data_IF_272227185082
#
_entry.id   IF_272227185082
#
_cell.length_a   1.000
_cell.length_b   1.000
_cell.length_c   1.000
_cell.angle_alpha   90.00
_cell.angle_beta   90.00
_cell.angle_gamma   90.00
#
_symmetry.space_group_name_H-M   'P 1'
#
loop_
_entity.id
_entity.type
_entity.pdbx_description
1 polymer ?
#
# COMPACT_ATOMS: atom_id res chain seq x y z
N UNK A 1 -53.05 -64.91 -28.58
CA UNK A 1 -52.02 -63.26 -28.75
C UNK A 1 -52.39 -62.50 -28.21
N UNK A 2 -52.67 -62.12 -27.37
CA UNK A 2 -52.79 -60.82 -26.55
C UNK A 2 -51.85 -61.04 -25.22
N UNK A 3 -51.91 -61.90 -24.32
CA UNK A 3 -51.26 -61.63 -23.14
C UNK A 3 -49.39 -61.92 -22.64
N UNK A 4 -48.85 -61.85 -23.73
CA UNK A 4 -47.49 -62.12 -24.40
C UNK A 4 -46.52 -60.66 -24.28
N UNK A 5 -47.33 -59.63 -24.93
CA UNK A 5 -47.11 -58.66 -25.35
C UNK A 5 -46.83 -57.64 -24.01
N UNK A 6 -47.97 -57.49 -23.42
CA UNK A 6 -48.32 -56.67 -21.83
C UNK A 6 -46.72 -57.00 -21.04
N UNK A 7 -46.37 -58.56 -20.87
CA UNK A 7 -45.52 -58.30 -20.17
C UNK A 7 -44.27 -58.66 -20.26
N UNK A 8 -43.92 -57.80 -21.41
CA UNK A 8 -42.62 -57.59 -21.96
C UNK A 8 -42.21 -55.99 -21.87
N UNK A 9 -43.33 -54.76 -21.95
CA UNK A 9 -43.51 -53.88 -21.90
C UNK A 9 -43.35 -53.17 -20.80
N UNK A 10 -43.37 -54.02 -19.57
CA UNK A 10 -43.75 -53.52 -18.26
C UNK A 10 -42.10 -53.78 -17.72
N UNK A 11 -41.04 -54.97 -18.15
CA UNK A 11 -39.82 -55.13 -17.56
C UNK A 11 -38.86 -53.94 -18.50
N UNK A 12 -38.82 -53.25 -19.61
CA UNK A 12 -38.27 -52.18 -20.14
C UNK A 12 -38.29 -50.93 -19.15
N UNK A 13 -40.03 -50.76 -19.05
CA UNK A 13 -39.99 -49.24 -18.39
C UNK A 13 -39.56 -49.10 -16.99
N UNK A 14 -38.84 -50.32 -16.07
CA UNK A 14 -38.43 -50.63 -15.38
C UNK A 14 -36.71 -50.29 -15.02
N UNK A 15 -35.98 -50.70 -16.36
CA UNK A 15 -34.85 -50.77 -16.55
C UNK A 15 -34.54 -49.19 -16.57
N UNK A 16 -35.17 -48.34 -16.77
CA UNK A 16 -35.21 -47.00 -17.73
C UNK A 16 -35.65 -45.79 -16.53
N UNK A 17 -35.69 -46.51 -15.54
CA UNK A 17 -36.10 -45.96 -13.88
C UNK A 17 -34.79 -45.74 -13.23
N UNK A 18 -33.91 -46.63 -13.68
CA UNK A 18 -32.47 -46.87 -12.37
C UNK A 18 -31.77 -46.14 -13.40
N UNK A 19 -31.38 -45.53 -14.15
CA UNK A 19 -30.77 -44.88 -15.05
C UNK A 19 -30.49 -42.75 -15.00
N UNK A 20 -31.36 -42.83 -14.41
CA UNK A 20 -31.88 -41.24 -14.03
C UNK A 20 -31.84 -41.24 -12.91
N UNK A 21 -30.82 -41.90 -11.91
CA UNK A 21 -30.21 -41.16 -10.90
C UNK A 21 -29.47 -39.68 -11.62
N UNK A 22 -29.80 -39.30 -11.99
CA UNK A 22 -29.09 -37.36 -12.56
C UNK A 22 -28.20 -37.07 -10.99
N UNK A 23 -26.99 -37.06 -11.79
CA UNK A 23 -25.87 -37.09 -10.58
C UNK A 23 -26.29 -35.29 -10.65
N UNK A 24 -26.59 -34.89 -9.14
CA UNK A 24 -26.71 -33.77 -8.65
C UNK A 24 -25.31 -34.00 -8.24
N UNK A 25 -24.70 -33.12 -9.89
CA UNK A 25 -23.31 -32.63 -9.05
C UNK A 25 -23.09 -32.00 -8.20
N UNK A 26 -22.23 -32.58 -7.26
CA UNK A 26 -22.06 -31.40 -6.06
C UNK A 26 -21.35 -30.26 -6.58
N UNK A 27 -22.48 -29.16 -6.94
CA UNK A 27 -21.51 -27.86 -7.24
C UNK A 27 -21.09 -27.16 -5.72
N UNK A 28 -19.86 -26.72 -5.98
CA UNK A 28 -18.80 -27.04 -4.84
C UNK A 28 -19.68 -25.81 -4.69
N UNK A 29 -19.71 -24.92 -3.62
CA UNK A 29 -20.23 -23.93 -3.52
C UNK A 29 -18.89 -22.76 -3.50
N UNK A 30 -18.08 -23.13 -3.82
CA UNK A 30 -16.83 -22.70 -4.11
C UNK A 30 -16.04 -22.62 -5.01
N UNK A 31 -16.62 -23.63 -6.06
CA UNK A 31 -16.12 -23.78 -7.31
C UNK A 31 -16.09 -22.83 -8.72
N UNK A 32 -14.14 -22.22 -8.45
CA UNK A 32 -14.44 -21.06 -9.74
C UNK A 32 -13.71 -20.30 -9.42
N UNK A 33 -13.23 -20.13 -8.18
CA UNK A 33 -12.08 -19.18 -7.74
C UNK A 33 -10.91 -19.38 -7.49
N UNK A 34 -9.87 -19.13 -8.74
CA UNK A 34 -8.94 -19.46 -8.97
C UNK A 34 -8.06 -17.91 -8.37
N UNK A 35 -7.57 -17.82 -7.69
CA UNK A 35 -7.00 -16.20 -7.17
C UNK A 35 -5.58 -17.07 -7.48
N UNK A 36 -4.81 -16.09 -7.84
CA UNK A 36 -3.38 -15.92 -8.54
C UNK A 36 -2.43 -15.15 -7.30
N UNK A 37 -3.08 -14.33 -6.50
CA UNK A 37 -2.59 -13.64 -5.29
C UNK A 37 -2.36 -14.49 -4.25
N UNK A 38 -1.24 -14.39 -3.40
CA UNK A 38 -0.11 -15.00 -2.47
C UNK A 38 -0.80 -14.21 -1.21
N UNK A 39 -1.46 -14.86 -0.09
CA UNK A 39 -1.69 -13.98 1.33
C UNK A 39 -1.38 -14.49 2.39
N UNK A 40 -0.40 -14.38 3.01
CA UNK A 40 0.04 -14.84 4.33
C UNK A 40 -0.26 -15.08 5.31
N UNK A 41 -1.91 -14.44 5.60
CA UNK A 41 -2.93 -14.57 6.49
C UNK A 41 -4.14 -15.30 6.29
N UNK A 42 -3.82 -15.72 5.07
CA UNK A 42 -5.31 -16.36 4.46
C UNK A 42 -6.03 -15.05 3.77
N UNK A 43 -7.26 -16.02 3.55
CA UNK A 43 -8.03 -15.19 2.54
C UNK A 43 -9.40 -14.38 3.12
N UNK A 44 -10.16 -13.42 3.36
CA UNK A 44 -11.59 -13.02 3.33
C UNK A 44 -12.26 -13.97 3.09
N UNK A 45 -12.98 -14.69 3.87
CA UNK A 45 -14.47 -15.30 3.73
C UNK A 45 -15.75 -14.62 3.27
N UNK A 46 -16.22 -15.33 2.08
CA UNK A 46 -17.64 -14.77 2.18
C UNK A 46 -18.71 -15.45 2.89
N UNK A 47 -19.91 -15.47 2.45
CA UNK A 47 -21.32 -15.75 3.78
C UNK A 47 -21.34 -17.39 3.45
N UNK A 48 -20.62 -17.72 2.05
CA UNK A 48 -20.79 -19.73 2.34
C UNK A 48 -19.46 -19.91 3.30
N UNK A 49 -18.34 -19.40 3.41
CA UNK A 49 -17.01 -20.15 3.90
C UNK A 49 -16.38 -20.06 2.70
N UNK A 50 -16.94 -19.68 1.65
CA UNK A 50 -15.51 -19.44 0.20
C UNK A 50 -14.62 -18.56 0.32
N UNK A 51 -13.57 -18.88 0.19
CA UNK A 51 -12.43 -17.90 -0.32
C UNK A 51 -12.62 -16.85 -1.08
N UNK A 52 -12.56 -15.57 -0.87
CA UNK A 52 -12.20 -14.72 -1.55
C UNK A 52 -11.18 -13.99 -2.14
N UNK A 53 -10.42 -13.52 -3.51
CA UNK A 53 -9.30 -13.24 -3.88
C UNK A 53 -9.34 -12.06 -3.16
N UNK A 54 -8.89 -11.41 -1.60
CA UNK A 54 -8.48 -10.68 -0.81
C UNK A 54 -8.18 -11.18 0.66
N UNK A 55 -7.04 -11.04 0.84
CA UNK A 55 -6.26 -10.81 1.86
C UNK A 55 -6.86 -10.21 2.87
N UNK A 56 -6.60 -11.65 4.04
CA UNK A 56 -6.77 -11.04 5.68
C UNK A 56 -5.79 -9.78 6.13
N UNK A 57 -6.40 -8.43 6.34
CA UNK A 57 -5.55 -7.31 6.70
C UNK A 57 -5.42 -8.21 8.49
N UNK A 58 -4.35 -8.02 8.72
CA UNK A 58 -3.59 -8.13 10.26
C UNK A 58 -3.36 -6.66 10.57
N UNK A 59 -2.13 -5.92 9.62
CA UNK A 59 -1.27 -4.89 10.51
C UNK A 59 -2.17 -3.42 10.04
N UNK A 60 -2.30 -2.98 10.71
CA UNK A 60 -3.22 -1.49 10.90
C UNK A 60 -2.36 -0.09 11.11
N UNK A 61 -2.40 1.21 10.80
CA UNK A 61 -1.98 1.66 10.76
C UNK A 61 -2.13 2.53 12.22
N UNK A 62 -0.66 2.78 13.06
CA UNK A 62 -0.78 3.63 14.47
C UNK A 62 -1.32 2.40 15.37
N UNK A 63 -1.98 0.79 14.55
CA UNK A 63 -1.99 -0.17 15.83
C UNK A 63 -0.82 -0.88 16.07
N UNK A 64 -0.51 -1.15 17.02
CA UNK A 64 0.90 -2.46 17.44
C UNK A 64 0.28 -2.81 19.15
N UNK A 65 0.56 -4.08 18.88
CA UNK A 65 0.47 -5.16 20.30
C UNK A 65 1.97 -5.97 20.53
N UNK A 66 1.88 -6.63 21.57
CA UNK A 66 3.01 -7.26 22.26
C UNK A 66 4.00 -7.89 21.06
N UNK A 67 3.37 -8.42 19.84
CA UNK A 67 3.92 -8.93 18.39
C UNK A 67 4.91 -7.58 17.72
N UNK A 68 4.95 -6.32 18.52
CA UNK A 68 5.44 -5.42 17.30
C UNK A 68 6.55 -4.89 18.40
N UNK A 69 7.68 -4.62 17.74
CA UNK A 69 8.56 -3.37 18.10
C UNK A 69 8.53 -2.33 18.09
N UNK A 70 7.58 -1.59 18.99
CA UNK A 70 7.37 -0.24 19.07
C UNK A 70 8.35 0.90 19.46
N UNK A 71 8.71 1.81 19.13
CA UNK A 71 9.60 2.71 19.53
C UNK A 71 9.05 4.60 19.01
N UNK A 72 9.24 5.21 20.37
CA UNK A 72 8.64 6.46 20.18
C UNK A 72 9.86 7.30 20.52
N UNK A 73 10.00 8.34 19.45
CA UNK A 73 11.44 9.02 19.26
C UNK A 73 11.24 9.97 20.64
N UNK A 74 12.31 10.07 21.51
CA UNK A 74 12.38 10.89 23.39
C UNK A 74 12.12 12.60 22.52
N UNK A 75 12.26 12.79 21.64
CA UNK A 75 11.96 14.46 21.02
C UNK A 75 11.57 13.74 19.18
N UNK A 76 10.43 14.69 19.22
CA UNK A 76 10.18 14.14 17.71
C UNK A 76 10.73 14.47 16.80
N UNK A 77 11.35 13.93 15.43
CA UNK A 77 12.56 14.40 15.15
C UNK A 77 11.90 15.39 13.65
N UNK A 78 11.70 16.62 14.00
CA UNK A 78 11.95 17.84 12.85
C UNK A 78 13.36 17.73 11.58
N UNK A 79 13.01 17.67 10.77
CA UNK A 79 13.85 17.84 9.61
C UNK A 79 14.64 19.32 9.43
N UNK A 80 15.68 19.56 9.98
CA UNK A 80 16.22 20.71 9.68
C UNK A 80 16.47 21.70 8.57
N UNK A 81 15.89 22.73 7.95
CA UNK A 81 16.02 23.11 7.30
C UNK A 81 17.37 24.33 7.01
N UNK A 82 18.16 24.07 6.02
CA UNK A 82 19.25 24.88 5.63
C UNK A 82 19.14 25.45 4.75
N UNK A 83 19.07 27.02 4.91
CA UNK A 83 19.05 27.81 3.81
C UNK A 83 20.20 28.43 2.89
N UNK A 84 19.87 28.51 1.77
CA UNK A 84 20.86 29.45 1.08
C UNK A 84 20.81 30.44 0.63
N UNK A 85 20.54 31.27 1.24
CA UNK A 85 20.05 33.01 0.89
C UNK A 85 21.12 33.31 -0.41
N UNK A 86 21.81 33.12 -0.85
CA UNK A 86 22.51 33.33 -1.89
C UNK A 86 21.06 33.33 -3.44
N UNK A 87 20.85 31.86 -3.59
CA UNK A 87 20.10 31.16 -4.43
C UNK A 87 19.08 31.49 -3.77
N UNK A 88 18.34 31.63 -3.01
CA UNK A 88 16.83 31.25 -2.07
C UNK A 88 16.53 30.23 -1.79
N UNK A 89 17.13 29.38 -1.51
CA UNK A 89 16.55 27.85 -1.83
C UNK A 89 16.70 27.26 -0.33
N UNK A 90 16.00 26.28 -0.22
CA UNK A 90 16.15 25.53 1.17
C UNK A 90 16.60 23.33 0.88
N UNK A 91 17.35 23.10 1.77
CA UNK A 91 17.25 22.08 1.67
C UNK A 91 17.10 21.04 3.06
N UNK A 92 17.08 19.68 3.34
CA UNK A 92 16.98 19.75 4.51
C UNK A 92 17.25 17.78 4.49
N UNK A 93 17.41 16.87 5.48
CA UNK A 93 17.65 15.53 5.41
C UNK A 93 17.17 15.46 6.91
N UNK A 94 16.45 14.22 7.04
CA UNK A 94 16.57 13.60 8.29
C UNK A 94 16.07 11.96 7.80
N UNK A 95 16.71 11.23 8.90
CA UNK A 95 16.70 9.17 9.01
C UNK A 95 16.73 8.82 10.21
N UNK A 96 15.86 7.51 10.26
CA UNK A 96 15.55 6.57 10.98
C UNK A 96 16.33 5.52 10.94
N UNK A 97 16.90 5.32 12.29
CA UNK A 97 17.12 3.48 11.94
C UNK A 97 16.28 2.97 12.60
N UNK A 98 15.03 1.65 12.36
CA UNK A 98 13.82 1.50 12.52
C UNK A 98 14.27 0.29 13.32
N UNK A 99 15.19 -0.98 12.97
CA UNK A 99 15.86 -2.18 13.06
C UNK A 99 16.87 -1.82 14.54
N UNK A 100 17.36 -1.14 14.49
CA UNK A 100 18.81 -0.10 15.39
C UNK A 100 19.77 -1.12 15.19
N UNK A 101 19.94 -1.55 14.04
CA UNK A 101 21.20 -2.09 13.40
C UNK A 101 22.38 -0.70 13.86
N UNK A 102 22.20 0.19 13.52
CA UNK A 102 23.27 1.28 13.17
C UNK A 102 23.45 1.84 11.93
N UNK A 103 22.56 1.56 11.07
CA UNK A 103 22.01 2.16 9.74
C UNK A 103 21.02 2.99 9.45
N UNK A 104 20.62 3.37 9.12
CA UNK A 104 19.54 4.02 8.82
C UNK A 104 18.83 3.57 8.07
N UNK A 105 17.54 3.70 8.05
CA UNK A 105 16.80 2.86 7.28
C UNK A 105 16.01 2.65 6.19
N UNK A 106 15.57 4.31 6.62
CA UNK A 106 14.31 5.39 6.14
C UNK A 106 14.98 6.62 6.31
N UNK A 107 15.28 7.01 4.87
CA UNK A 107 16.02 8.85 4.99
C UNK A 107 14.30 9.55 4.01
N UNK A 108 14.54 10.53 4.67
CA UNK A 108 13.29 11.84 4.40
C UNK A 108 14.12 13.05 3.52
N UNK A 109 14.07 13.30 2.59
CA UNK A 109 14.43 14.45 1.78
C UNK A 109 13.52 15.73 1.50
N UNK A 110 13.76 16.91 2.41
CA UNK A 110 13.05 18.03 1.97
C UNK A 110 13.90 18.83 1.40
N UNK A 111 13.07 20.07 0.41
CA UNK A 111 13.92 20.76 -0.53
C UNK A 111 12.33 22.16 -1.02
N UNK A 112 13.07 23.25 -1.37
CA UNK A 112 12.42 23.96 -1.80
C UNK A 112 12.80 25.52 -2.14
N UNK A 113 11.82 26.37 -2.08
CA UNK A 113 12.37 28.09 -2.61
C UNK A 113 11.91 28.97 -1.66
N UNK A 114 12.36 30.12 -1.78
CA UNK A 114 11.27 31.22 -1.00
C UNK A 114 10.70 31.92 -2.04
N UNK A 115 9.43 31.95 -2.07
CA UNK A 115 8.27 32.64 -3.11
C UNK A 115 8.70 33.76 -3.27
N UNK A 116 9.04 34.37 -1.99
CA UNK A 116 8.90 35.78 -1.77
C UNK A 116 10.04 36.56 -2.42
N UNK A 117 10.68 36.18 -2.74
CA UNK A 117 12.43 36.50 -3.11
C UNK A 117 12.81 36.00 -4.99
N UNK A 118 12.09 35.38 -5.28
CA UNK A 118 12.01 34.78 -6.24
C UNK A 118 12.06 35.17 -7.36
N UNK A 119 13.15 36.17 -8.08
CA UNK A 119 12.97 36.92 -9.08
C UNK A 119 12.53 36.19 -10.41
N UNK A 120 13.17 35.38 -10.92
CA UNK A 120 12.63 34.32 -11.69
C UNK A 120 12.29 32.51 -11.49
N UNK A 121 12.04 31.99 -12.76
CA UNK A 121 11.14 30.76 -12.27
C UNK A 121 11.90 29.26 -11.69
N UNK A 122 11.65 29.34 -10.41
CA UNK A 122 12.41 28.25 -9.90
C UNK A 122 13.22 26.42 -10.56
N UNK A 123 13.97 26.51 -10.12
CA UNK A 123 14.98 25.53 -10.54
C UNK A 123 14.62 24.57 -9.16
N UNK A 124 14.06 24.61 -8.11
CA UNK A 124 13.84 23.38 -7.63
C UNK A 124 12.09 24.00 -6.66
N UNK A 125 11.62 22.76 -6.72
CA UNK A 125 10.18 23.15 -5.99
C UNK A 125 10.01 22.72 -4.94
N UNK A 126 9.31 23.26 -3.93
CA UNK A 126 8.74 22.46 -2.90
C UNK A 126 8.70 20.74 -3.02
N UNK A 127 9.37 19.69 -2.47
CA UNK A 127 9.14 18.90 -2.29
C UNK A 127 9.31 17.74 -1.06
N UNK A 128 8.86 16.54 -0.67
CA UNK A 128 9.53 15.63 0.32
C UNK A 128 9.64 14.35 -0.39
N UNK A 129 10.51 13.59 -0.24
CA UNK A 129 10.97 12.33 -0.93
C UNK A 129 11.22 11.17 0.29
N UNK A 130 10.92 10.59 0.30
CA UNK A 130 11.55 9.23 1.00
C UNK A 130 12.59 8.31 0.35
N UNK A 131 13.70 7.74 0.85
CA UNK A 131 14.15 6.87 0.03
C UNK A 131 14.76 5.70 1.03
N UNK A 132 14.39 4.50 0.78
CA UNK A 132 14.38 3.39 1.54
C UNK A 132 16.27 2.55 1.49
N UNK A 133 16.34 2.17 2.79
CA UNK A 133 17.66 1.54 2.61
C UNK A 133 17.50 0.27 3.37
N UNK A 134 18.64 -0.40 3.46
CA UNK A 134 18.82 -1.93 4.10
C UNK A 134 17.90 -2.82 4.16
N UNK A 135 16.84 -2.46 2.50
CA UNK A 135 16.25 -3.42 2.31
C UNK A 135 14.71 -2.88 2.55
N UNK A 136 14.63 -1.98 3.28
CA UNK A 136 13.16 -1.40 4.26
C UNK A 136 12.47 -1.40 2.26
N UNK A 137 11.35 -0.91 2.82
CA UNK A 137 10.08 -0.82 1.78
C UNK A 137 9.02 0.00 2.48
N UNK A 138 8.61 0.66 1.49
CA UNK A 138 7.70 1.78 1.78
C UNK A 138 6.89 1.52 1.07
N UNK A 139 5.27 1.18 1.44
CA UNK A 139 3.60 1.11 1.24
C UNK A 139 3.73 2.95 -0.17
N UNK A 140 3.20 2.21 -1.18
CA UNK A 140 2.91 3.55 -2.32
C UNK A 140 1.57 2.97 -2.76
N UNK A 141 1.00 4.34 -3.75
CA UNK A 141 0.21 4.06 -4.89
C UNK A 141 0.89 4.45 -5.75
N UNK A 142 -0.58 4.51 -7.05
CA UNK A 142 0.43 4.93 -8.73
C UNK A 142 -0.84 6.03 -8.87
N UNK A 143 -0.56 6.88 -8.86
CA UNK A 143 -1.21 8.20 -9.65
C UNK A 143 -1.30 8.60 -11.48
N UNK A 144 -2.34 8.02 -11.77
CA UNK A 144 -2.15 8.56 -13.17
C UNK A 144 -2.59 9.73 -13.77
N UNK A 145 -1.51 10.09 -14.22
CA UNK A 145 -1.88 11.78 -14.82
C UNK A 145 -1.91 11.77 -16.58
N UNK A 146 -2.63 12.45 -16.76
CA UNK A 146 -2.58 13.37 -18.23
C UNK A 146 -2.41 14.37 -18.87
N UNK A 147 -0.45 14.36 -19.36
CA UNK A 147 0.02 15.53 -20.11
C UNK A 147 -0.79 15.51 -21.66
N UNK A 148 -0.68 17.26 -21.59
CA UNK A 148 -0.61 17.48 -23.18
C UNK A 148 -0.33 16.25 -24.76
N UNK A 149 -0.80 16.66 -25.64
CA UNK A 149 -0.68 15.95 -26.81
C UNK A 149 -0.64 14.19 -26.54
N UNK A 150 -2.22 14.20 -26.08
CA UNK A 150 -2.64 12.76 -25.58
C UNK A 150 -1.44 11.77 -24.72
N UNK A 151 -0.57 12.64 -23.95
CA UNK A 151 0.37 11.72 -23.13
C UNK A 151 0.24 11.32 -21.73
N UNK A 152 0.12 9.96 -21.34
CA UNK A 152 -0.26 9.24 -20.23
C UNK A 152 0.89 8.98 -19.23
N UNK A 153 0.94 9.23 -18.13
CA UNK A 153 1.80 9.08 -17.50
C UNK A 153 1.44 8.28 -16.13
N UNK A 154 2.31 7.57 -15.39
CA UNK A 154 2.09 6.86 -13.81
C UNK A 154 2.77 7.50 -12.87
N UNK A 155 2.83 7.84 -11.72
CA UNK A 155 3.81 8.71 -10.67
C UNK A 155 3.22 7.62 -9.74
N UNK A 156 4.54 7.13 -8.94
CA UNK A 156 4.24 6.72 -7.68
C UNK A 156 4.49 7.03 -6.53
N UNK A 157 3.79 7.39 -5.40
CA UNK A 157 4.19 7.95 -4.82
C UNK A 157 3.51 7.42 -3.48
N UNK A 158 4.39 8.01 -2.21
CA UNK A 158 4.08 7.38 -1.13
C UNK A 158 2.54 7.47 -0.50
N UNK A 159 2.02 6.31 -0.10
CA UNK A 159 0.57 6.31 0.85
C UNK A 159 0.57 7.27 2.03
N UNK A 160 0.15 7.68 1.84
CA UNK A 160 -0.53 8.64 3.18
C UNK A 160 -1.58 7.78 3.45
N UNK A 161 -1.59 7.07 4.43
CA UNK A 161 -2.58 6.34 5.56
C UNK A 161 -2.93 7.11 7.05
N UNK A 162 -4.08 6.93 6.78
CA UNK A 162 -5.25 7.60 8.24
C UNK A 162 -4.92 6.05 9.97
N UNK A 163 -5.21 6.92 10.67
CA UNK A 163 -5.32 6.13 11.93
C UNK A 163 -6.18 4.84 11.47
N UNK A 164 -5.78 3.38 11.57
CA UNK A 164 -6.48 2.42 11.47
C UNK A 164 -6.95 1.76 10.34
N UNK A 165 -6.24 2.32 8.81
CA UNK A 165 -6.02 1.83 7.71
C UNK A 165 -4.73 0.75 7.58
N UNK A 166 -5.34 -0.32 6.62
CA UNK A 166 -4.82 -1.28 6.22
C UNK A 166 -3.50 -1.65 5.72
N UNK A 167 -2.54 -2.13 5.97
CA UNK A 167 -1.25 -2.09 4.98
C UNK A 167 -1.36 -3.72 5.12
N UNK A 168 -0.81 -5.12 5.53
CA UNK A 168 -0.57 -6.07 4.75
C UNK A 168 -1.06 -6.77 4.00
N UNK A 169 -2.05 -6.05 3.60
CA UNK A 169 -3.04 -6.40 2.28
C UNK A 169 -2.73 -5.75 1.22
N UNK A 170 -1.90 -4.75 1.43
CA UNK A 170 -1.47 -4.07 0.00
C UNK A 170 -0.48 -5.02 -0.75
N UNK A 171 -0.43 -4.76 -2.20
CA UNK A 171 0.98 -5.58 -3.23
C UNK A 171 2.08 -4.09 -3.29
N UNK A 172 1.78 -3.13 -3.15
CA UNK A 172 2.37 -1.87 -3.69
C UNK A 172 3.52 -1.58 -2.78
N UNK A 173 4.77 -2.83 -2.79
CA UNK A 173 5.52 -1.77 -2.09
C UNK A 173 6.92 -1.50 -2.87
N UNK A 174 7.57 -0.33 -2.54
CA UNK A 174 8.50 0.32 -3.61
C UNK A 174 9.64 0.06 -2.97
N UNK A 175 11.01 -0.57 -3.02
CA UNK A 175 11.95 -0.88 -2.75
C UNK A 175 12.92 -0.50 -3.98
N UNK A 176 14.00 0.73 -3.51
CA UNK A 176 15.13 1.17 -4.10
C UNK A 176 16.06 1.60 -3.57
N UNK A 177 16.56 0.81 -3.50
CA UNK A 177 18.06 0.79 -2.59
C UNK A 177 18.92 1.99 -3.49
N UNK A 178 18.69 2.88 -2.47
CA UNK A 178 19.26 4.39 -2.60
C UNK A 178 18.80 5.16 -3.71
N UNK A 179 17.24 4.56 -4.38
CA UNK A 179 16.20 5.44 -5.05
C UNK A 179 15.19 6.07 -4.07
N UNK A 180 14.86 6.94 -4.16
CA UNK A 180 14.13 7.86 -3.56
C UNK A 180 12.48 7.70 -4.37
N UNK A 181 11.59 7.54 -3.46
CA UNK A 181 9.92 7.78 -3.79
C UNK A 181 8.97 9.25 -3.59
N UNK A 182 8.71 9.86 -3.89
CA UNK A 182 7.83 10.86 -4.04
C UNK A 182 6.96 10.77 -2.84
N UNK A 183 6.56 11.77 -1.63
CA UNK A 183 5.41 11.90 -0.47
C UNK A 183 5.15 12.97 -1.67
N UNK A 184 5.64 14.28 -1.55
CA UNK A 184 5.23 14.79 -2.90
C UNK A 184 6.49 15.67 -3.75
N UNK A 185 5.87 16.73 -4.68
CA UNK A 185 6.23 17.18 -5.22
C UNK A 185 5.72 18.20 -6.12
N UNK A 186 5.46 19.52 -5.89
CA UNK A 186 4.81 20.40 -6.49
C UNK A 186 5.52 20.78 -8.15
N UNK A 187 4.79 20.87 -8.99
CA UNK A 187 5.35 20.82 -10.09
C UNK A 187 4.30 21.48 -10.90
N UNK A 188 5.22 22.35 -11.35
CA UNK A 188 4.81 23.72 -11.94
C UNK A 188 3.71 23.14 -13.73
N UNK A 189 3.99 21.97 -14.12
CA UNK A 189 4.04 21.70 -15.30
C UNK A 189 2.45 19.92 -14.81
N UNK A 190 1.36 19.70 -15.78
CA UNK A 190 0.53 19.07 -15.42
C UNK A 190 0.30 18.16 -14.58
N UNK A 191 1.26 17.67 -13.60
CA UNK A 191 1.39 16.66 -12.88
C UNK A 191 1.05 16.30 -11.31
N UNK A 192 0.72 15.78 -10.52
CA UNK A 192 -0.17 15.42 -9.26
C UNK A 192 0.95 15.82 -8.51
N UNK A 193 0.90 16.71 -7.57
CA UNK A 193 1.71 16.66 -6.17
C UNK A 193 1.78 16.01 -5.52
N UNK A 194 1.06 14.87 -5.51
CA UNK A 194 0.92 13.62 -4.08
C UNK A 194 0.14 14.33 -3.06
N UNK A 195 -0.65 13.28 -2.33
CA UNK A 195 -1.50 13.38 -1.47
C UNK A 195 -0.76 13.71 -0.02
N UNK A 196 0.47 14.09 -0.04
CA UNK A 196 0.82 14.62 1.15
C UNK A 196 1.18 16.46 1.13
N UNK A 197 0.75 16.85 -0.29
CA UNK A 197 1.34 18.16 -0.31
C UNK A 197 -0.15 18.87 0.60
N UNK A 198 0.26 19.69 1.28
CA UNK A 198 -0.51 20.83 1.88
C UNK A 198 -1.55 19.75 3.30
N UNK A 199 -1.00 18.82 3.21
CA UNK A 199 -1.21 17.86 4.26
C UNK A 199 -0.82 18.16 5.78
N UNK A 200 -2.13 18.41 6.67
CA UNK A 200 -1.94 19.03 7.96
C UNK A 200 -2.24 17.49 9.27
N UNK A 201 -1.94 17.42 10.04
CA UNK A 201 -2.08 16.44 10.98
C UNK A 201 -1.66 15.37 11.28
N UNK A 202 -1.95 14.28 12.02
CA UNK A 202 -1.24 12.87 11.84
C UNK A 202 -1.65 11.89 11.54
N UNK A 203 -0.42 11.34 10.19
CA UNK A 203 -0.53 10.16 9.40
C UNK A 203 0.28 9.28 9.59
N UNK A 204 0.21 8.36 8.72
CA UNK A 204 1.22 6.92 8.54
C UNK A 204 2.23 6.85 7.49
N UNK A 205 2.66 6.03 7.36
CA UNK A 205 3.21 5.46 6.15
C UNK A 205 3.54 4.17 6.51
N UNK A 206 3.20 3.08 5.64
CA UNK A 206 3.53 1.71 5.65
C UNK A 206 4.69 1.51 5.13
N UNK A 207 5.79 0.63 5.97
CA UNK A 207 6.80 0.06 6.44
C UNK A 207 7.07 -1.51 6.23
N UNK A 208 8.12 -2.17 5.22
CA UNK A 208 7.82 -3.55 5.33
C UNK A 208 9.12 -3.77 5.21
N UNK A 209 9.74 -4.83 5.68
CA UNK A 209 11.07 -5.52 5.71
C UNK A 209 11.52 -6.93 5.62
N UNK A 210 11.74 -8.08 4.89
CA UNK A 210 11.51 -9.38 5.18
C UNK A 210 9.88 -9.95 5.23
N UNK A 211 9.19 -9.40 4.68
CA UNK A 211 7.31 -9.63 5.15
C UNK A 211 7.16 -9.57 6.32
N UNK A 212 7.80 -8.82 6.90
CA UNK A 212 7.43 -8.09 8.24
C UNK A 212 6.96 -6.67 8.05
N UNK A 213 5.58 -6.39 8.76
CA UNK A 213 5.06 -5.01 8.23
C UNK A 213 5.00 -3.80 9.26
N UNK A 214 4.90 -2.65 9.11
CA UNK A 214 4.85 -1.66 10.53
C UNK A 214 4.38 -0.29 9.67
N UNK A 215 4.50 1.08 10.85
CA UNK A 215 4.34 2.09 10.49
C UNK A 215 5.50 3.03 10.89
N UNK A 216 5.33 4.09 9.89
CA UNK A 216 6.22 5.37 10.62
C UNK A 216 4.76 6.55 10.68
N UNK A 217 5.20 6.86 12.01
CA UNK A 217 3.79 7.89 12.35
C UNK A 217 4.68 9.27 12.04
N UNK A 218 3.93 10.40 11.57
CA UNK A 218 3.77 11.59 10.97
C UNK A 218 3.07 12.49 11.60
N UNK A 219 3.79 13.77 12.01
CA UNK A 219 2.84 14.96 12.11
C UNK A 219 3.12 15.54 10.99
N UNK A 220 2.16 15.97 10.08
CA UNK A 220 2.27 17.16 8.86
C UNK A 220 1.82 18.52 9.40
N UNK A 221 2.56 19.43 9.17
CA UNK A 221 2.39 20.92 9.00
C UNK A 221 2.58 21.70 7.75
N UNK A 222 1.70 22.02 7.03
CA UNK A 222 1.82 22.60 5.92
C UNK A 222 2.61 21.35 4.39
N UNK A 223 2.39 20.03 4.50
CA UNK A 223 3.52 18.92 4.18
C UNK A 223 4.79 18.63 4.34
N UNK A 224 4.83 19.83 5.62
CA UNK A 224 6.26 19.27 6.29
C UNK A 224 5.93 18.30 7.11
N UNK A 225 7.32 16.70 7.23
CA UNK A 225 6.79 15.68 8.00
C UNK A 225 7.39 15.65 9.62
N UNK A 226 7.04 15.82 10.84
CA UNK A 226 7.87 15.59 11.67
C UNK A 226 7.80 14.44 12.12
N UNK A 227 8.59 13.45 12.55
CA UNK A 227 8.79 12.51 12.94
C UNK A 227 8.43 11.68 14.06
N UNK A 228 7.44 11.06 14.74
CA UNK A 228 6.93 10.96 16.16
C UNK A 228 7.21 9.79 16.57
N UNK A 229 6.94 8.27 15.91
CA UNK A 229 7.18 7.13 16.53
C UNK A 229 7.72 6.25 15.23
N UNK A 230 7.41 4.67 15.29
CA UNK A 230 7.29 3.92 14.35
C UNK A 230 7.27 2.21 15.01
N UNK A 231 6.78 1.64 14.59
CA UNK A 231 6.05 0.65 14.66
C UNK A 231 6.95 -1.04 13.93
N UNK A 232 6.99 -1.80 14.08
CA UNK A 232 7.53 -3.08 12.70
C UNK A 232 7.33 -4.58 13.52
N UNK A 233 6.89 -5.32 13.23
CA UNK A 233 6.39 -6.52 13.79
C UNK A 233 7.46 -7.26 14.17
N UNK A 234 7.92 -8.33 14.51
CA UNK A 234 9.33 -8.74 15.30
C UNK A 234 9.71 -10.02 14.37
#
# INVERSE_FOLDING_TARGET
MYTIILKQIFTLAFISLWLFSCDTENEDPCEGVLCTLYCENGYVLDENSCEMCECIVSVFAGVYDDTFIYYELPLPLEIEMVWDIENLYFSGEGSIDIDLDGNNDIKFDIGGYNEENLNEYPLIFNHCTVTTLNNFEVLYYTETFYGGMGFVANLDVVSRLDFNEGIDGSTNWYSGSNSFIRMFYENPASMPYGNWYGANGIFYIGIKKNNKYGWIKLEMFDGWPTIISYAIQN
#
